data_IF_420696218537
#
_entry.id   IF_420696218537
#
_cell.length_a   1.000
_cell.length_b   1.000
_cell.length_c   1.000
_cell.angle_alpha   90.00
_cell.angle_beta   90.00
_cell.angle_gamma   90.00
#
_symmetry.space_group_name_H-M   'P 1'
#
loop_
_entity.id
_entity.type
_entity.pdbx_description
1 polymer ?
#
# COMPACT_ATOMS: atom_id res chain seq x y z
N UNK A 1 -16.54 -12.80 -9.03
CA UNK A 1 -16.03 -11.66 -9.09
C UNK A 1 -14.49 -11.67 -8.53
N UNK A 2 -13.57 -10.73 -8.84
CA UNK A 2 -12.28 -10.33 -8.02
C UNK A 2 -12.22 -8.96 -6.92
N UNK A 3 -12.02 -8.96 -6.12
CA UNK A 3 -12.09 -8.51 -4.60
C UNK A 3 -10.48 -7.34 -4.79
N UNK A 4 -10.85 -6.64 -4.63
CA UNK A 4 -9.51 -5.56 -3.84
C UNK A 4 -9.85 -4.48 -3.00
N UNK A 5 -8.46 -3.77 -2.18
CA UNK A 5 -8.82 -2.26 -0.89
C UNK A 5 -8.04 -1.81 -0.92
N UNK A 6 -8.63 -0.50 -0.93
CA UNK A 6 -7.54 0.50 -1.06
C UNK A 6 -7.45 0.77 0.75
N UNK A 7 -5.41 0.25 0.66
CA UNK A 7 -5.43 0.34 1.97
C UNK A 7 -5.21 1.50 3.04
N UNK A 8 -5.75 2.23 2.68
CA UNK A 8 -5.44 4.05 3.58
C UNK A 8 -5.99 3.62 4.76
N UNK A 9 -6.81 2.47 5.05
CA UNK A 9 -7.65 2.34 6.61
C UNK A 9 -6.60 1.79 6.90
N UNK A 10 -5.45 1.30 6.47
CA UNK A 10 -4.45 0.11 7.52
C UNK A 10 -3.19 1.25 7.27
N UNK A 11 -3.23 2.12 7.04
CA UNK A 11 -1.84 2.84 7.13
C UNK A 11 -0.91 3.32 8.12
N UNK A 12 -1.47 3.17 9.50
CA UNK A 12 -1.41 2.75 10.75
C UNK A 12 -0.15 1.35 10.68
N UNK A 13 -0.10 0.32 10.22
CA UNK A 13 0.55 -1.03 10.25
C UNK A 13 1.84 -0.75 9.07
N UNK A 14 2.83 -1.72 9.82
CA UNK A 14 3.79 -1.75 8.63
C UNK A 14 3.43 -2.19 7.31
N UNK A 15 4.29 -2.18 6.61
CA UNK A 15 3.82 -2.84 4.93
C UNK A 15 3.22 -4.51 4.82
N UNK A 16 4.04 -5.14 5.55
CA UNK A 16 4.12 -6.54 5.13
C UNK A 16 3.24 -6.74 6.27
N UNK A 17 2.58 -6.11 7.44
CA UNK A 17 1.15 -6.60 8.33
C UNK A 17 0.23 -6.27 7.94
N UNK A 18 0.05 -4.95 6.80
CA UNK A 18 -0.94 -4.91 6.19
C UNK A 18 -1.51 -5.40 4.90
N UNK A 19 -0.31 -6.42 4.25
CA UNK A 19 -0.24 -7.16 3.65
C UNK A 19 -1.18 -8.82 4.18
N UNK A 20 -0.44 -9.37 5.23
CA UNK A 20 -1.13 -10.08 6.29
C UNK A 20 -2.39 -9.93 6.55
N UNK A 21 -2.88 -8.89 6.56
CA UNK A 21 -4.23 -8.45 6.76
C UNK A 21 -5.12 -8.43 5.63
N UNK A 22 -4.43 -8.10 4.77
CA UNK A 22 -5.48 -8.35 3.35
C UNK A 22 -5.74 -9.69 2.67
N UNK A 23 -4.48 -10.64 3.05
CA UNK A 23 -4.74 -11.96 3.02
C UNK A 23 -5.63 -12.33 3.68
N UNK A 24 -5.83 -12.68 5.32
CA UNK A 24 -6.60 -13.01 5.99
C UNK A 24 -8.00 -12.61 5.51
N UNK A 25 -8.49 -11.58 4.75
CA UNK A 25 -9.59 -11.23 4.55
C UNK A 25 -10.04 -12.02 3.39
N UNK A 26 -8.78 -12.58 2.95
CA UNK A 26 -9.32 -13.27 1.36
C UNK A 26 -9.54 -12.36 -0.31
N UNK A 27 -8.49 -11.21 0.21
CA UNK A 27 -8.41 -10.42 -1.05
C UNK A 27 -7.05 -10.68 -1.40
N UNK A 28 -7.01 -10.48 -2.89
CA UNK A 28 -5.83 -11.14 -3.65
C UNK A 28 -5.19 -9.87 -4.09
N UNK A 29 -5.67 -8.29 -4.23
CA UNK A 29 -5.63 -7.43 -5.13
C UNK A 29 -5.43 -5.87 -4.08
N UNK A 30 -4.45 -5.18 -3.81
CA UNK A 30 -4.40 -3.96 -3.31
C UNK A 30 -4.59 -2.47 -4.06
N UNK A 31 -4.99 -1.44 -3.58
CA UNK A 31 -4.63 -0.47 -4.00
C UNK A 31 -3.45 0.22 -2.71
N UNK A 32 -2.66 1.27 -3.34
CA UNK A 32 -1.97 1.52 -2.19
C UNK A 32 -1.65 3.02 -2.33
N UNK A 33 -2.24 3.92 -1.30
CA UNK A 33 -2.07 5.55 -1.55
C UNK A 33 -0.41 5.86 -2.13
N UNK A 34 -0.09 6.92 -3.45
CA UNK A 34 1.01 7.45 -2.85
C UNK A 34 1.30 8.98 -2.93
N UNK A 35 0.29 9.58 -2.04
CA UNK A 35 0.77 11.10 -1.81
C UNK A 35 -0.86 11.46 -1.48
N UNK A 36 -0.96 13.32 -1.42
CA UNK A 36 -2.15 13.38 -1.35
C UNK A 36 -2.85 12.87 -0.51
N UNK A 37 -4.20 13.25 -0.87
CA UNK A 37 -5.39 13.13 0.40
C UNK A 37 -5.07 11.87 1.06
N UNK A 38 -4.74 10.56 0.47
CA UNK A 38 -4.93 9.44 0.94
C UNK A 38 -2.96 9.16 1.89
N UNK A 39 -2.08 9.95 1.39
CA UNK A 39 -1.14 9.71 2.05
C UNK A 39 -0.42 9.00 0.92
N UNK A 40 0.99 8.44 1.91
CA UNK A 40 2.11 7.54 0.97
C UNK A 40 2.64 6.42 2.31
N UNK A 41 1.99 6.14 3.20
CA UNK A 41 2.39 5.42 3.89
C UNK A 41 3.23 4.30 3.82
N UNK A 42 2.82 3.31 2.56
CA UNK A 42 3.64 2.17 1.95
C UNK A 42 4.22 2.42 0.68
N UNK A 43 4.28 3.22 0.10
CA UNK A 43 4.85 3.59 -1.19
C UNK A 43 5.25 5.46 -1.27
N UNK A 44 6.58 5.16 -1.20
CA UNK A 44 7.18 6.69 -1.37
C UNK A 44 7.72 6.95 -2.31
N UNK A 45 6.72 7.35 -3.62
CA UNK A 45 7.59 7.63 -4.83
C UNK A 45 8.87 8.22 -4.92
N UNK A 46 8.77 9.23 -4.13
CA UNK A 46 10.22 10.58 -4.10
C UNK A 46 11.66 9.30 -3.64
N UNK A 47 11.05 8.76 -2.75
CA UNK A 47 12.45 7.47 -2.44
C UNK A 47 12.74 6.51 -3.50
N UNK A 48 11.48 5.87 -3.87
CA UNK A 48 11.95 5.30 -4.95
C UNK A 48 12.15 5.56 -6.73
N UNK A 49 11.89 6.46 -6.69
CA UNK A 49 12.25 7.52 -8.28
C UNK A 49 13.94 8.11 -8.20
N UNK A 50 14.14 8.51 -6.72
CA UNK A 50 15.40 8.35 -6.30
C UNK A 50 16.74 7.47 -6.69
N UNK A 51 16.10 6.39 -6.02
CA UNK A 51 16.69 5.37 -6.18
C UNK A 51 17.15 4.35 -7.17
N UNK A 52 16.00 4.66 -8.50
CA UNK A 52 16.09 4.34 -9.63
C UNK A 52 16.96 5.26 -10.54
N UNK A 53 17.96 6.45 -10.03
CA UNK A 53 19.32 6.56 -10.99
C UNK A 53 20.39 5.48 -10.52
N UNK A 54 20.63 4.62 -10.83
CA UNK A 54 21.26 3.23 -10.87
C UNK A 54 21.89 3.32 -11.95
#
# INVERSE_FOLDING_TARGET
MKLGVFTVLYRDLPFEQMLDKVVELGLDAVELGTGNYPGDAHCKPDELLADGQK
#
